data_IF_494198355687
#
_entry.id   IF_494198355687
#
_cell.length_a   1.000
_cell.length_b   1.000
_cell.length_c   1.000
_cell.angle_alpha   90.00
_cell.angle_beta   90.00
_cell.angle_gamma   90.00
#
_symmetry.space_group_name_H-M   'P 1'
#
loop_
_entity.id
_entity.type
_entity.pdbx_description
1 polymer ?
#
# COMPACT_ATOMS: atom_id res chain seq x y z
N UNK A 1 -13.65 -25.57 30.48
CA UNK A 1 -13.25 -24.82 29.75
C UNK A 1 -14.34 -24.79 28.44
N UNK A 2 -14.41 -23.78 27.75
CA UNK A 2 -15.64 -23.96 26.62
C UNK A 2 -14.73 -24.64 25.81
N UNK A 3 -15.23 -25.64 25.02
CA UNK A 3 -14.46 -26.61 23.96
C UNK A 3 -15.43 -25.44 22.55
N UNK A 4 -14.15 -24.83 21.72
CA UNK A 4 -14.69 -24.09 20.78
C UNK A 4 -14.15 -25.19 19.52
N UNK A 5 -15.22 -25.12 18.95
CA UNK A 5 -15.43 -26.06 17.17
C UNK A 5 -13.96 -25.05 16.63
N UNK A 6 -13.59 -26.39 15.50
CA UNK A 6 -12.63 -26.11 14.61
C UNK A 6 -12.31 -25.04 13.51
N UNK A 7 -11.64 -24.10 13.47
CA UNK A 7 -11.29 -22.76 13.26
C UNK A 7 -11.01 -23.23 11.61
N UNK A 8 -12.37 -22.77 10.71
CA UNK A 8 -12.54 -22.83 9.03
C UNK A 8 -12.10 -22.04 8.26
N UNK A 9 -11.36 -20.57 9.24
CA UNK A 9 -11.28 -19.05 8.80
C UNK A 9 -9.99 -19.22 7.74
N UNK A 10 -9.64 -18.64 6.52
CA UNK A 10 -8.91 -18.90 5.68
C UNK A 10 -7.70 -18.53 6.40
N UNK A 11 -6.48 -19.20 7.02
CA UNK A 11 -5.07 -18.59 7.46
C UNK A 11 -3.77 -18.82 6.38
N UNK A 12 -2.90 -17.98 6.48
CA UNK A 12 -1.97 -17.44 6.00
C UNK A 12 -1.38 -18.83 5.79
N UNK A 13 -1.23 -19.30 4.30
CA UNK A 13 -0.15 -20.12 3.95
C UNK A 13 0.76 -19.75 3.17
N UNK A 14 2.19 -20.13 3.78
CA UNK A 14 3.09 -19.96 3.21
C UNK A 14 3.60 -20.07 1.75
N UNK A 15 4.03 -19.25 0.97
CA UNK A 15 4.91 -20.12 -0.43
C UNK A 15 5.48 -21.03 -0.33
N UNK A 16 5.33 -22.04 -0.68
CA UNK A 16 6.42 -23.13 -1.35
C UNK A 16 7.41 -22.73 -1.54
N UNK A 17 7.55 -22.03 -2.71
CA UNK A 17 9.18 -21.17 -3.66
C UNK A 17 8.74 -19.80 -3.48
N UNK A 18 9.41 -19.52 -2.59
CA UNK A 18 9.59 -17.50 -2.63
C UNK A 18 10.06 -17.31 -3.42
N UNK A 19 9.90 -16.06 -4.72
CA UNK A 19 10.61 -15.69 -5.28
C UNK A 19 11.80 -14.28 -4.75
N UNK A 20 12.40 -14.25 -5.66
CA UNK A 20 13.60 -13.68 -5.26
C UNK A 20 13.80 -11.86 -4.38
N UNK A 21 12.23 -11.64 -5.43
CA UNK A 21 11.67 -10.11 -4.75
C UNK A 21 10.96 -10.81 -3.30
N UNK A 22 10.63 -11.41 -3.07
CA UNK A 22 9.84 -11.76 -2.19
C UNK A 22 11.05 -12.14 -0.72
N UNK A 23 11.74 -12.80 -1.02
CA UNK A 23 13.18 -12.63 -0.16
C UNK A 23 13.93 -12.25 0.12
N UNK A 24 13.80 -10.80 -0.47
CA UNK A 24 14.27 -9.49 -0.34
C UNK A 24 13.62 -9.03 0.55
N UNK A 25 12.41 -8.88 -0.08
CA UNK A 25 11.27 -8.22 0.98
C UNK A 25 11.08 -8.90 2.18
N UNK A 26 11.43 -9.40 2.28
CA UNK A 26 10.98 -10.27 3.67
C UNK A 26 11.86 -9.92 4.72
N UNK A 27 12.99 -9.59 4.15
CA UNK A 27 14.22 -8.64 5.05
C UNK A 27 13.97 -7.40 5.98
N UNK A 28 12.82 -6.85 5.42
CA UNK A 28 12.16 -5.48 5.59
C UNK A 28 10.93 -5.59 6.40
N UNK A 29 9.91 -6.34 5.85
CA UNK A 29 8.81 -6.55 6.51
C UNK A 29 8.50 -7.30 7.61
N UNK A 30 7.80 -6.67 8.60
CA UNK A 30 7.60 -7.22 10.02
C UNK A 30 7.09 -8.32 10.16
N UNK A 31 5.80 -8.61 9.50
CA UNK A 31 4.83 -10.05 9.44
C UNK A 31 5.06 -10.19 8.14
N UNK A 32 4.92 -11.82 7.97
CA UNK A 32 5.30 -12.48 6.37
C UNK A 32 3.52 -12.28 5.81
N UNK A 33 2.42 -11.86 6.65
CA UNK A 33 1.25 -11.85 6.05
C UNK A 33 1.05 -10.61 4.96
N UNK A 34 1.93 -9.39 5.59
CA UNK A 34 1.82 -8.13 5.30
C UNK A 34 2.41 -8.07 3.78
N UNK A 35 2.82 -9.45 3.55
CA UNK A 35 3.57 -9.36 2.40
C UNK A 35 2.96 -8.70 1.06
N UNK A 36 1.61 -8.82 1.26
CA UNK A 36 0.60 -8.62 -0.27
C UNK A 36 0.75 -7.12 -0.50
N UNK A 37 0.99 -6.37 0.81
CA UNK A 37 0.92 -4.76 1.21
C UNK A 37 2.31 -4.06 0.70
N UNK A 38 3.11 -5.14 1.16
CA UNK A 38 4.97 -4.54 0.45
C UNK A 38 4.61 -4.98 -1.04
N UNK A 39 4.20 -5.71 -1.80
CA UNK A 39 3.94 -5.73 -3.13
C UNK A 39 3.06 -4.86 -3.80
N UNK A 40 1.95 -4.67 -2.94
CA UNK A 40 1.12 -3.31 -3.12
C UNK A 40 1.61 -2.13 -3.09
N UNK A 41 2.75 -1.93 -2.10
CA UNK A 41 3.68 -0.42 -2.34
C UNK A 41 4.20 -0.38 -3.41
N UNK A 42 4.86 -1.62 -3.47
CA UNK A 42 5.92 -1.72 -4.80
C UNK A 42 5.18 -1.06 -6.75
N UNK A 43 4.22 -1.68 -6.27
CA UNK A 43 3.28 -1.47 -6.98
C UNK A 43 3.15 0.18 -7.50
N UNK A 44 2.21 0.82 -6.19
CA UNK A 44 1.65 2.15 -6.55
C UNK A 44 2.92 3.14 -6.59
N UNK A 45 4.17 2.46 -6.13
CA UNK A 45 5.23 3.40 -6.42
C UNK A 45 6.07 3.13 -7.78
N UNK A 46 5.65 1.72 -8.49
CA UNK A 46 6.08 1.80 -9.80
C UNK A 46 5.02 2.30 -10.84
N UNK A 47 3.30 2.31 -10.54
CA UNK A 47 2.41 3.16 -11.50
C UNK A 47 2.32 4.37 -11.22
N UNK A 48 1.82 4.77 -10.03
CA UNK A 48 0.70 6.14 -9.42
C UNK A 48 1.74 7.16 -9.29
N UNK A 49 3.51 7.13 -8.92
CA UNK A 49 4.43 8.17 -8.82
C UNK A 49 4.88 8.69 -10.08
N UNK A 50 5.24 7.05 -11.61
CA UNK A 50 5.80 8.31 -12.63
C UNK A 50 4.23 8.81 -13.25
N UNK A 51 3.21 8.09 -13.23
CA UNK A 51 2.12 8.92 -13.48
C UNK A 51 2.08 10.71 -13.38
N UNK A 52 1.41 10.49 -12.38
CA UNK A 52 1.42 11.77 -11.27
C UNK A 52 2.70 12.77 -11.74
N UNK A 53 4.09 12.56 -11.63
CA UNK A 53 5.35 13.54 -12.02
C UNK A 53 5.03 13.83 -13.86
N UNK A 54 4.71 12.33 -14.50
CA UNK A 54 4.40 12.74 -16.22
C UNK A 54 3.13 13.98 -16.17
N UNK A 55 1.95 13.98 -14.97
CA UNK A 55 1.18 15.13 -15.50
C UNK A 55 1.85 16.41 -15.01
N UNK A 56 2.77 16.67 -14.12
CA UNK A 56 3.25 17.75 -14.38
C UNK A 56 4.38 18.05 -14.68
N UNK A 57 4.99 17.34 -15.90
CA UNK A 57 5.75 17.55 -17.11
C UNK A 57 5.77 18.48 -18.43
N UNK A 58 6.20 19.89 -17.65
CA UNK A 58 5.73 20.92 -18.76
C UNK A 58 5.58 20.18 -20.42
N UNK A 59 6.61 19.42 -21.32
CA UNK A 59 6.10 19.11 -21.94
C UNK A 59 4.59 17.49 -22.52
N UNK A 60 4.57 17.54 -21.89
CA UNK A 60 3.27 16.59 -21.92
C UNK A 60 2.01 17.31 -22.32
N UNK A 61 1.54 17.61 -23.15
CA UNK A 61 0.40 18.21 -23.46
C UNK A 61 -0.33 18.15 -24.59
N UNK A 62 -1.73 18.60 -24.75
CA UNK A 62 -2.89 18.14 -25.25
C UNK A 62 -3.29 16.53 -24.79
N UNK A 63 -4.05 15.61 -26.32
CA UNK A 63 -4.44 14.69 -25.76
C UNK A 63 -3.57 13.67 -24.62
N UNK A 64 -1.99 13.70 -25.34
CA UNK A 64 -1.31 12.70 -24.60
C UNK A 64 -1.77 13.13 -22.85
N UNK A 65 -1.48 14.75 -22.56
CA UNK A 65 -1.72 14.60 -21.28
C UNK A 65 -3.13 13.99 -21.05
N UNK A 66 -4.29 14.14 -21.61
CA UNK A 66 -5.46 13.69 -21.17
C UNK A 66 -5.29 12.23 -20.76
N UNK A 67 -4.37 11.20 -21.40
CA UNK A 67 -4.49 10.03 -21.73
C UNK A 67 -3.79 9.50 -20.47
N UNK A 68 -2.70 10.07 -20.09
CA UNK A 68 -2.23 10.18 -18.79
C UNK A 68 -2.78 10.28 -17.92
N UNK A 69 -3.92 11.44 -18.06
CA UNK A 69 -4.87 11.94 -16.55
C UNK A 69 -6.25 10.90 -16.55
N UNK A 70 -6.84 10.26 -17.33
CA UNK A 70 -7.40 8.90 -17.05
C UNK A 70 -6.64 8.31 -16.80
N UNK A 71 -5.62 7.53 -17.28
CA UNK A 71 -4.92 6.34 -16.61
C UNK A 71 -4.82 6.36 -15.58
N UNK A 72 -4.09 7.83 -14.88
CA UNK A 72 -3.89 8.00 -13.66
C UNK A 72 -5.52 8.11 -12.52
N UNK A 73 -6.38 8.46 -13.03
CA UNK A 73 -7.24 8.63 -12.56
C UNK A 73 -8.11 7.25 -11.82
N UNK A 74 -7.65 6.71 -13.50
CA UNK A 74 -8.88 5.45 -13.58
C UNK A 74 -7.85 4.10 -12.66
N UNK A 75 -6.49 4.05 -12.79
CA UNK A 75 -5.69 3.11 -11.83
C UNK A 75 -6.03 3.50 -10.30
N UNK A 76 -6.02 4.70 -10.00
CA UNK A 76 -6.32 5.26 -8.76
C UNK A 76 -6.99 5.23 -8.59
N UNK A 77 -8.47 5.36 -8.60
CA UNK A 77 -9.74 5.47 -8.34
C UNK A 77 -10.59 3.78 -8.38
N UNK A 78 -10.36 3.63 -9.06
CA UNK A 78 -11.34 2.62 -9.77
C UNK A 78 -9.95 1.19 -9.05
N UNK A 79 -9.28 1.17 -9.28
CA UNK A 79 -8.65 -0.06 -9.16
C UNK A 79 -7.95 -0.35 -8.18
N UNK A 80 -7.00 0.78 -7.16
CA UNK A 80 -6.02 0.83 -6.63
C UNK A 80 -6.36 1.42 -4.96
N UNK A 81 -7.92 2.14 -5.03
CA UNK A 81 -8.18 2.87 -3.95
C UNK A 81 -8.66 2.09 -2.99
N UNK A 82 -9.38 0.61 -3.12
CA UNK A 82 -9.56 -0.24 -2.48
C UNK A 82 -8.92 -1.28 -1.68
N UNK A 83 -8.06 -1.39 -2.58
CA UNK A 83 -6.61 -2.34 -1.65
C UNK A 83 -5.62 -1.45 -0.59
N UNK A 84 -5.56 0.32 -1.63
CA UNK A 84 -4.99 0.36 -0.67
C UNK A 84 -5.44 1.55 0.92
N UNK A 85 -6.84 1.43 0.90
CA UNK A 85 -7.77 1.86 1.70
C UNK A 85 -7.79 0.67 2.99
N UNK A 86 -7.35 -0.28 2.42
CA UNK A 86 -7.40 -1.89 3.62
C UNK A 86 -6.00 -1.60 4.18
N UNK A 87 -5.05 -1.71 3.04
CA UNK A 87 -3.39 -1.22 3.15
C UNK A 87 -2.93 -0.10 4.39
N UNK A 88 -4.09 0.91 4.45
CA UNK A 88 -3.89 2.26 4.89
C UNK A 88 -4.59 1.51 6.90
N UNK A 89 -5.52 0.92 6.76
CA UNK A 89 -6.36 0.77 8.10
C UNK A 89 -5.53 -0.71 8.68
N UNK A 90 -5.03 -1.63 7.82
CA UNK A 90 -4.12 -2.63 8.49
C UNK A 90 -2.75 -1.90 9.05
N UNK A 91 -2.31 -1.28 8.18
CA UNK A 91 -0.93 -0.49 8.54
C UNK A 91 -1.29 0.39 9.79
N UNK A 92 -2.18 1.04 10.03
CA UNK A 92 -2.44 1.82 11.13
C UNK A 92 -2.09 0.76 12.75
N UNK A 93 -2.60 -0.40 12.53
CA UNK A 93 -2.59 -1.39 13.74
C UNK A 93 -1.48 -1.99 13.83
N UNK A 94 -0.57 -2.43 13.33
CA UNK A 94 0.90 -3.10 12.79
C UNK A 94 1.33 -2.61 11.43
N UNK A 95 2.50 -1.80 12.21
CA UNK A 95 3.19 -1.39 11.48
C UNK A 95 4.02 -2.55 10.45
N UNK A 96 4.52 -1.92 8.74
CA UNK A 96 4.23 -2.94 7.60
C UNK A 96 6.12 -3.17 8.11
N UNK A 97 7.01 -2.29 8.13
CA UNK A 97 8.44 -2.41 7.99
C UNK A 97 8.87 -2.88 9.52
N UNK A 98 10.02 -3.27 9.91
CA UNK A 98 10.75 -3.74 10.86
C UNK A 98 11.16 -2.17 11.63
N UNK A 99 11.00 -2.44 12.80
CA UNK A 99 11.55 -1.15 13.52
C UNK A 99 13.26 -0.63 13.01
N UNK A 100 13.63 -1.62 13.00
CA UNK A 100 15.07 -1.16 12.07
C UNK A 100 14.72 -0.43 10.77
N UNK A 101 14.52 -0.68 10.44
CA UNK A 101 13.49 0.34 8.69
C UNK A 101 12.43 1.12 9.54
N UNK A 102 12.17 1.63 10.65
CA UNK A 102 11.10 2.30 10.85
C UNK A 102 10.50 3.28 10.17
N UNK A 103 11.75 4.15 9.48
CA UNK A 103 11.65 5.13 9.08
C UNK A 103 10.61 5.04 7.24
N UNK A 104 11.43 3.62 6.66
CA UNK A 104 10.13 3.20 5.80
C UNK A 104 8.83 3.60 6.33
N UNK A 105 8.41 3.20 6.98
CA UNK A 105 6.63 3.09 7.68
C UNK A 105 6.01 4.59 7.59
N UNK A 106 7.39 6.04 6.96
CA UNK A 106 6.55 6.70 6.83
C UNK A 106 6.39 7.23 5.65
N UNK A 107 6.56 6.63 4.10
CA UNK A 107 6.45 6.98 3.36
C UNK A 107 5.08 6.03 2.53
N UNK A 108 4.14 5.25 3.29
CA UNK A 108 3.00 5.37 3.06
C UNK A 108 1.89 6.70 3.29
N UNK A 109 2.28 7.15 4.78
CA UNK A 109 1.44 7.90 4.63
C UNK A 109 2.08 9.94 3.90
N UNK A 110 3.04 9.48 4.04
CA UNK A 110 3.92 10.54 3.22
C UNK A 110 3.81 10.97 2.07
N UNK A 111 4.26 9.96 0.92
CA UNK A 111 4.29 9.67 -0.58
C UNK A 111 2.86 9.23 -1.04
N UNK A 112 2.59 8.27 -0.68
CA UNK A 112 1.79 7.41 -0.94
C UNK A 112 0.13 8.07 -1.02
N UNK A 113 -0.21 8.19 0.42
CA UNK A 113 -1.36 8.71 0.88
C UNK A 113 -1.93 9.98 0.08
N UNK A 114 -0.78 11.21 0.07
CA UNK A 114 -1.44 12.02 -0.50
C UNK A 114 -2.00 12.05 -2.40
N UNK A 115 -1.69 11.15 -2.83
CA UNK A 115 -2.09 10.39 -4.15
C UNK A 115 -3.58 10.20 -3.65
N UNK A 116 -3.83 9.78 -2.87
CA UNK A 116 -5.26 8.87 -2.45
C UNK A 116 -6.18 10.60 -1.71
N UNK A 117 -5.92 11.30 -1.66
CA UNK A 117 -5.98 13.03 -0.79
C UNK A 117 -6.65 12.19 0.46
N UNK A 118 -5.57 11.56 1.26
CA UNK A 118 -4.83 11.07 2.75
C UNK A 118 -3.66 12.29 2.96
N UNK A 119 -3.92 13.06 3.80
CA UNK A 119 -3.19 13.99 4.40
C UNK A 119 -2.39 13.46 5.25
N UNK A 120 -0.72 13.29 5.17
CA UNK A 120 0.38 13.22 6.40
C UNK A 120 -0.24 12.64 7.63
N UNK A 121 -0.57 11.08 8.26
CA UNK A 121 -0.58 11.03 9.47
C UNK A 121 -1.76 11.19 9.81
N UNK A 122 -2.97 11.65 9.07
CA UNK A 122 -4.83 12.33 9.30
C UNK A 122 -5.46 10.75 9.54
N UNK A 123 -4.77 10.09 8.46
CA UNK A 123 -5.91 8.69 8.65
C UNK A 123 -5.90 7.95 9.81
N UNK A 124 -4.10 8.09 10.24
CA UNK A 124 -3.47 6.81 11.58
C UNK A 124 -4.49 7.68 12.70
N UNK A 125 -4.30 8.78 12.91
CA UNK A 125 -4.89 10.00 14.31
C UNK A 125 -6.28 9.64 14.60
N UNK A 126 -7.25 9.60 13.20
CA UNK A 126 -8.80 9.58 12.81
C UNK A 126 -8.77 8.22 13.54
N UNK A 127 -8.36 7.20 12.43
CA UNK A 127 -8.13 5.78 12.89
C UNK A 127 -8.31 5.19 14.00
N UNK A 128 -7.11 5.72 14.44
CA UNK A 128 -6.62 5.24 16.03
C UNK A 128 -7.65 6.18 17.36
N UNK A 129 -8.06 7.05 17.08
CA UNK A 129 -8.68 8.00 17.90
C UNK A 129 -10.50 7.34 17.44
N UNK A 130 -11.08 6.32 16.74
CA UNK A 130 -12.22 5.66 17.03
C UNK A 130 -12.47 4.61 17.16
N UNK A 131 -11.24 4.17 17.65
CA UNK A 131 -10.97 2.32 18.40
C UNK A 131 -11.31 2.99 20.02
#
# INVERSE_FOLDING_TARGET
MRVLGPLTDPVYTPAVAPSRLHRWLRRYVQDERDMPFAYLLLQLTATLLPLVGLLFVPALRGAAWWGVAALYLGLGNLHFKGPFGLMLHCTCHRVLFKKKYGWLNHYLPWVIGPLFGQTPESYFTHHMGMH
#
